data_IF_059071578841
#
_entry.id   IF_059071578841
#
_cell.length_a   1.000
_cell.length_b   1.000
_cell.length_c   1.000
_cell.angle_alpha   90.00
_cell.angle_beta   90.00
_cell.angle_gamma   90.00
#
_symmetry.space_group_name_H-M   'P 1'
#
loop_
_entity.id
_entity.type
_entity.pdbx_description
1 polymer ?
#
# COMPACT_ATOMS: atom_id res chain seq x y z
N UNK A 1 3.77 -4.98 3.82
CA UNK A 1 3.24 -3.73 4.18
C UNK A 1 4.15 -2.69 3.32
N UNK A 2 3.14 -2.53 2.04
CA UNK A 2 4.53 -1.78 1.10
C UNK A 2 3.57 -0.36 0.83
N UNK A 3 3.83 1.18 -0.03
CA UNK A 3 3.83 2.49 -0.53
C UNK A 3 4.74 2.96 0.26
N UNK A 4 3.78 4.06 0.64
CA UNK A 4 4.31 5.28 1.81
C UNK A 4 5.19 5.35 2.62
N UNK A 5 6.33 5.30 3.09
CA UNK A 5 6.84 5.29 3.88
C UNK A 5 7.02 6.24 5.06
N UNK A 6 8.27 7.16 5.25
CA UNK A 6 8.43 8.43 5.87
C UNK A 6 7.87 9.32 5.09
N UNK A 7 7.27 10.59 5.75
CA UNK A 7 6.84 10.93 7.10
C UNK A 7 6.16 9.87 7.76
N UNK A 8 4.81 9.02 6.97
CA UNK A 8 3.83 8.41 6.89
C UNK A 8 3.81 7.45 8.65
N UNK A 9 3.10 7.32 9.25
CA UNK A 9 2.70 6.67 10.22
C UNK A 9 1.55 5.30 10.47
N UNK A 10 1.09 4.93 8.91
CA UNK A 10 -0.11 4.62 8.73
C UNK A 10 -0.05 2.90 9.14
N UNK A 11 1.48 2.68 8.65
CA UNK A 11 1.34 1.18 9.61
C UNK A 11 1.39 0.96 10.51
N UNK A 12 2.17 1.75 11.67
CA UNK A 12 1.77 1.58 13.33
C UNK A 12 1.01 2.11 13.72
N UNK A 13 0.11 3.03 13.24
CA UNK A 13 -1.16 3.55 13.80
C UNK A 13 -2.27 2.86 13.55
N UNK A 14 -2.14 2.04 12.00
CA UNK A 14 -3.39 1.67 12.02
C UNK A 14 -3.13 0.16 11.18
N UNK A 15 -2.79 -0.24 10.68
CA UNK A 15 -2.28 -1.44 9.82
C UNK A 15 -1.97 -2.48 10.94
N UNK A 16 -0.43 -1.76 11.35
CA UNK A 16 -0.07 -3.13 12.09
C UNK A 16 -0.25 -3.73 13.34
N UNK A 17 -1.23 -2.56 14.24
CA UNK A 17 -2.51 -3.29 15.81
C UNK A 17 -3.83 -3.91 15.09
N UNK A 18 -4.11 -3.47 13.94
CA UNK A 18 -4.88 -4.34 13.87
C UNK A 18 -4.48 -5.54 13.08
N UNK A 19 -3.90 -5.74 12.44
CA UNK A 19 -3.75 -6.97 12.09
C UNK A 19 -2.50 -7.93 12.95
N UNK A 20 -1.90 -7.47 14.52
CA UNK A 20 -1.98 -8.23 15.33
C UNK A 20 -2.85 -8.61 15.91
N UNK A 21 -4.01 -7.97 16.20
CA UNK A 21 -5.49 -7.72 17.02
C UNK A 21 -5.92 -9.20 16.67
N UNK A 22 -5.90 -9.33 14.91
CA UNK A 22 -6.13 -10.28 14.49
C UNK A 22 -5.55 -11.91 13.81
N UNK A 23 -4.97 -11.48 14.52
CA UNK A 23 -3.72 -13.16 14.28
C UNK A 23 -3.14 -12.89 12.71
N UNK A 24 -2.73 -11.69 11.79
CA UNK A 24 -2.81 -11.96 10.66
C UNK A 24 -1.19 -11.60 10.58
N UNK A 25 0.19 -11.84 9.84
CA UNK A 25 1.32 -11.90 9.83
C UNK A 25 1.73 -11.17 9.02
N UNK A 26 2.54 -10.27 9.51
CA UNK A 26 2.84 -9.43 8.16
C UNK A 26 4.49 -9.10 7.83
N UNK A 27 4.98 -8.29 7.06
CA UNK A 27 6.33 -7.98 7.20
C UNK A 27 6.39 -6.36 6.80
N UNK A 28 7.24 -5.66 7.77
CA UNK A 28 7.27 -4.12 7.37
C UNK A 28 8.53 -3.91 7.44
N UNK A 29 8.83 -3.31 6.32
CA UNK A 29 9.84 -2.25 5.14
C UNK A 29 10.57 -1.50 6.05
N UNK A 30 9.59 -0.83 6.99
CA UNK A 30 9.64 0.68 7.35
C UNK A 30 10.99 0.44 8.61
N UNK A 31 12.17 0.54 8.39
CA UNK A 31 13.45 0.61 9.35
C UNK A 31 14.16 1.85 9.88
N UNK A 32 14.28 2.53 10.60
CA UNK A 32 15.28 3.32 11.38
C UNK A 32 16.38 3.40 10.79
N UNK A 33 17.44 2.10 10.25
CA UNK A 33 18.44 2.38 9.41
C UNK A 33 18.69 1.75 8.02
N UNK A 34 18.79 2.41 7.15
CA UNK A 34 18.99 1.81 5.66
C UNK A 34 20.41 0.53 5.51
N UNK A 35 20.05 -0.45 4.69
CA UNK A 35 20.98 -0.80 4.07
C UNK A 35 20.80 -1.48 3.09
N UNK A 36 21.69 -1.83 1.94
CA UNK A 36 21.57 -2.66 1.21
C UNK A 36 20.94 -4.23 1.14
N UNK A 37 21.46 -4.49 2.13
CA UNK A 37 20.89 -6.09 2.63
C UNK A 37 19.62 -5.88 3.00
N UNK A 38 18.51 -5.00 3.16
CA UNK A 38 17.20 -4.54 3.55
C UNK A 38 16.41 -4.61 2.74
N UNK A 39 17.35 -4.71 1.52
CA UNK A 39 16.53 -4.53 0.02
C UNK A 39 16.16 -5.94 -0.19
N UNK A 40 17.11 -6.60 -0.29
CA UNK A 40 16.96 -8.54 -0.61
C UNK A 40 16.32 -9.05 0.08
N UNK A 41 16.09 -8.62 1.65
CA UNK A 41 14.81 -9.08 2.73
C UNK A 41 13.51 -8.16 2.13
N UNK A 42 13.38 -7.27 1.79
CA UNK A 42 12.22 -6.53 1.51
C UNK A 42 11.70 -7.46 0.60
N UNK A 43 12.81 -7.15 -0.67
CA UNK A 43 11.94 -8.20 -1.91
C UNK A 43 11.71 -9.73 -1.81
N UNK A 44 12.42 -10.51 -0.77
CA UNK A 44 12.02 -11.57 -0.70
C UNK A 44 10.65 -11.72 0.39
N UNK A 45 10.56 -10.78 1.07
CA UNK A 45 9.32 -11.06 1.98
C UNK A 45 8.43 -10.06 1.19
N UNK A 46 8.44 -9.50 0.17
CA UNK A 46 7.20 -9.29 -0.76
C UNK A 46 6.68 -10.14 -2.10
N UNK A 47 8.21 -11.25 -2.29
CA UNK A 47 7.77 -12.58 -3.49
C UNK A 47 7.01 -13.76 -2.26
N UNK A 48 7.44 -13.52 -1.21
CA UNK A 48 6.65 -15.12 0.01
C UNK A 48 5.17 -14.52 0.17
N UNK A 49 4.79 -13.06 0.42
CA UNK A 49 3.45 -12.71 0.91
C UNK A 49 2.81 -13.26 -0.14
N UNK A 50 1.49 -13.71 0.80
CA UNK A 50 -0.03 -14.50 0.03
C UNK A 50 -0.32 -12.86 -0.18
N UNK A 51 -0.54 -12.19 0.11
CA UNK A 51 -1.16 -10.64 -0.42
C UNK A 51 -0.30 -9.29 -0.21
N UNK A 52 -0.81 -8.72 -0.66
CA UNK A 52 0.20 -6.88 -0.76
C UNK A 52 -0.93 -6.02 -0.11
N UNK A 53 -0.71 -5.45 1.07
CA UNK A 53 -0.93 -4.06 1.40
C UNK A 53 -0.47 -2.61 0.63
N UNK A 54 -1.31 -1.87 -0.26
CA UNK A 54 -0.05 -0.78 -0.67
C UNK A 54 -1.03 0.59 -0.51
N UNK A 55 -0.30 1.13 -0.23
CA UNK A 55 -0.69 2.75 0.71
C UNK A 55 0.22 3.73 -0.17
N UNK A 56 -0.82 4.37 -1.02
CA UNK A 56 -0.33 5.48 -1.90
C UNK A 56 -0.96 6.92 -1.21
N UNK A 57 -0.29 7.35 0.36
CA UNK A 57 -0.77 8.48 0.79
C UNK A 57 -0.62 9.99 0.13
N UNK A 58 -1.44 10.84 0.72
CA UNK A 58 -1.36 12.50 0.53
C UNK A 58 -0.23 12.87 0.99
N UNK A 59 0.11 12.12 2.15
CA UNK A 59 1.64 12.76 2.30
C UNK A 59 2.87 12.28 1.88
N UNK A 60 3.04 12.46 0.56
CA UNK A 60 3.91 11.75 -0.22
C UNK A 60 3.59 12.08 -1.12
N UNK A 61 4.67 12.23 -2.35
CA UNK A 61 4.53 12.26 -4.11
C UNK A 61 4.12 10.71 -4.51
N UNK A 62 4.57 9.60 -3.97
CA UNK A 62 4.34 8.11 -3.87
C UNK A 62 4.38 7.74 -5.63
N UNK A 63 5.54 8.48 -6.20
CA UNK A 63 5.51 7.97 -7.70
C UNK A 63 6.22 6.48 -8.20
N UNK A 64 6.95 6.19 -6.93
CA UNK A 64 7.79 4.82 -6.63
C UNK A 64 6.79 4.02 -6.50
N UNK A 65 6.00 4.50 -5.61
CA UNK A 65 5.18 3.13 -4.67
C UNK A 65 3.97 3.26 -6.16
N UNK A 66 3.61 4.21 -6.55
CA UNK A 66 2.69 3.73 -7.73
C UNK A 66 2.46 2.80 -8.89
N UNK A 67 4.16 3.27 -9.04
CA UNK A 67 4.78 2.09 -9.82
C UNK A 67 4.76 1.03 -10.01
N UNK A 68 5.34 0.84 -8.56
CA UNK A 68 5.32 -0.87 -8.11
C UNK A 68 4.33 -1.15 -7.60
N UNK A 69 3.01 -0.70 -7.11
CA UNK A 69 1.68 -1.23 -7.29
C UNK A 69 1.26 -1.38 -8.44
N UNK A 70 1.52 -0.64 -9.47
CA UNK A 70 1.04 -1.19 -10.94
C UNK A 70 1.77 -2.20 -11.14
N UNK A 71 3.21 -2.52 -11.32
CA UNK A 71 3.52 -4.11 -11.58
C UNK A 71 3.02 -4.94 -11.06
N UNK A 72 2.99 -4.55 -9.99
CA UNK A 72 2.74 -6.11 -8.54
C UNK A 72 0.96 -6.12 -9.08
N UNK A 73 -0.06 -5.69 -9.20
CA UNK A 73 -1.51 -5.59 -9.59
C UNK A 73 -1.73 -6.46 -10.96
N UNK A 74 -0.78 -5.82 -11.96
CA UNK A 74 -0.65 -6.44 -13.61
C UNK A 74 0.19 -7.49 -13.70
N UNK A 75 1.08 -8.02 -12.40
CA UNK A 75 1.17 -9.56 -12.47
C UNK A 75 0.68 -10.38 -11.99
N UNK A 76 -0.59 -9.96 -11.54
CA UNK A 76 -2.04 -10.43 -11.21
C UNK A 76 -1.64 -11.13 -9.73
N UNK A 77 -0.84 -10.34 -8.86
CA UNK A 77 -0.60 -10.49 -7.36
C UNK A 77 -2.03 -9.96 -6.44
N UNK A 78 -2.13 -10.95 -5.42
CA UNK A 78 -2.82 -10.01 -4.71
C UNK A 78 -2.84 -8.69 -3.97
N UNK A 79 -3.09 -8.31 -4.16
CA UNK A 79 -3.09 -6.16 -3.92
C UNK A 79 -4.38 -5.80 -3.32
N UNK A 80 -3.98 -5.44 -1.93
CA UNK A 80 -5.64 -4.82 -1.56
C UNK A 80 -4.20 -3.14 -1.52
N UNK A 81 -5.35 -1.75 -2.17
CA UNK A 81 -4.88 -0.27 -2.18
C UNK A 81 -5.61 0.38 -1.82
N UNK A 82 -4.88 1.05 -1.27
CA UNK A 82 -5.43 2.60 -0.81
C UNK A 82 -4.58 3.63 -1.38
N UNK A 83 -5.42 4.58 -2.35
CA UNK A 83 -4.83 5.65 -2.76
C UNK A 83 -5.53 6.65 -2.44
N UNK A 84 -4.99 8.09 -2.00
CA UNK A 84 -5.09 9.05 -1.14
C UNK A 84 -5.43 10.04 -2.80
N UNK A 85 -5.80 11.30 -2.59
CA UNK A 85 -6.02 12.18 -3.12
C UNK A 85 -5.34 13.43 -2.83
N UNK A 86 -3.95 13.85 -3.38
CA UNK A 86 -3.66 15.29 -2.85
C UNK A 86 -4.66 16.56 -3.20
N UNK A 87 -4.80 17.25 -1.85
CA UNK A 87 -5.90 17.88 -1.60
C UNK A 87 -4.98 19.69 -1.82
N UNK A 88 -5.47 20.66 -2.37
CA UNK A 88 -5.33 21.70 -2.95
C UNK A 88 -4.23 22.76 -2.35
N UNK A 89 -4.44 22.19 -0.51
CA UNK A 89 -3.21 22.72 -0.05
C UNK A 89 -2.66 21.83 0.81
N UNK A 90 -2.32 20.13 -0.19
CA UNK A 90 -1.10 19.51 0.29
C UNK A 90 0.04 19.59 0.21
N UNK A 91 1.01 19.53 1.22
CA UNK A 91 1.95 19.72 1.93
C UNK A 91 2.79 18.18 1.98
N UNK A 92 4.12 18.12 1.20
CA UNK A 92 5.00 16.88 1.40
C UNK A 92 6.50 17.45 1.51
N UNK A 93 6.68 16.64 2.19
CA UNK A 93 8.55 17.37 3.21
C UNK A 93 8.25 18.78 3.19
N UNK A 94 7.13 19.39 4.08
CA UNK A 94 7.29 20.27 4.35
C UNK A 94 7.07 21.63 3.32
N UNK A 95 6.90 21.21 2.31
CA UNK A 95 6.46 21.98 0.81
C UNK A 95 5.16 21.85 0.35
N UNK A 96 4.77 23.54 0.12
CA UNK A 96 3.24 23.27 -0.37
C UNK A 96 3.37 22.89 -1.62
N UNK A 97 2.35 21.69 -2.45
CA UNK A 97 2.88 21.86 -3.90
C UNK A 97 1.63 22.86 -4.96
N UNK A 98 2.91 22.91 -5.65
CA UNK A 98 2.48 23.42 -7.03
C UNK A 98 1.48 22.91 -7.81
N UNK A 99 0.32 24.33 -8.73
CA UNK A 99 -0.93 23.84 -8.92
C UNK A 99 -0.84 22.36 -9.80
N UNK A 100 -0.11 22.69 -10.59
CA UNK A 100 0.74 21.65 -11.55
C UNK A 100 1.21 20.59 -11.38
N UNK A 101 2.05 20.43 -10.49
CA UNK A 101 2.71 19.55 -9.90
C UNK A 101 1.57 18.41 -9.12
N UNK A 102 0.55 19.10 -8.51
CA UNK A 102 -0.53 18.43 -7.64
C UNK A 102 -0.86 17.61 -8.83
N UNK A 103 -1.61 18.22 -10.38
CA UNK A 103 -2.41 17.89 -10.78
C UNK A 103 -1.72 16.54 -11.53
N UNK A 104 -0.38 16.87 -12.24
CA UNK A 104 -0.04 15.64 -12.70
C UNK A 104 0.15 14.20 -11.67
N UNK A 105 0.56 14.48 -10.38
CA UNK A 105 0.48 13.59 -9.27
C UNK A 105 -1.23 12.93 -9.06
N UNK A 106 -1.89 13.57 -9.34
CA UNK A 106 -3.28 13.36 -8.99
C UNK A 106 -4.13 12.57 -10.21
N UNK A 107 -3.04 13.01 -11.42
CA UNK A 107 -3.00 12.08 -12.66
C UNK A 107 -2.55 10.65 -12.53
N UNK A 108 -1.18 10.50 -12.24
CA UNK A 108 -0.85 9.47 -12.17
C UNK A 108 -1.74 8.24 -10.71
N UNK A 109 -2.48 9.19 -9.97
CA UNK A 109 -2.72 8.42 -8.68
C UNK A 109 -4.35 7.79 -9.75
N UNK A 110 -5.10 8.50 -10.58
CA UNK A 110 -5.88 8.28 -11.36
C UNK A 110 -5.75 6.89 -12.07
N UNK A 111 -4.76 6.94 -12.55
CA UNK A 111 -4.22 5.95 -13.92
C UNK A 111 -3.86 4.86 -13.07
N UNK A 112 -3.35 4.71 -12.01
CA UNK A 112 -3.09 3.70 -11.00
C UNK A 112 -4.45 3.11 -10.26
N UNK A 113 -5.24 3.65 -10.15
CA UNK A 113 -6.88 3.26 -9.56
C UNK A 113 -7.46 2.82 -11.52
N UNK A 114 -7.16 3.30 -12.09
CA UNK A 114 -7.74 2.32 -13.55
C UNK A 114 -6.98 1.04 -13.90
N UNK A 115 -6.10 1.00 -13.19
CA UNK A 115 -4.74 -0.07 -13.51
C UNK A 115 -5.56 -1.04 -12.57
N UNK A 116 -6.26 -0.86 -11.54
CA UNK A 116 -6.91 -1.87 -10.65
C UNK A 116 -7.31 -1.82 -10.51
N UNK A 117 -8.99 -0.91 -11.39
CA UNK A 117 -10.08 -1.57 -11.93
C UNK A 117 -10.21 -2.31 -12.53
N UNK A 118 -9.54 -1.76 -14.14
CA UNK A 118 -8.79 -3.66 -14.89
C UNK A 118 -8.73 -4.68 -14.81
N UNK A 119 -8.30 -4.60 -13.27
CA UNK A 119 -7.94 -6.59 -12.97
C UNK A 119 -8.62 -6.88 -11.80
N UNK A 120 -9.82 -6.10 -11.27
CA UNK A 120 -10.56 -6.41 -10.18
C UNK A 120 -10.33 -6.25 -8.78
N UNK A 121 -9.25 -4.79 -9.08
CA UNK A 121 -8.52 -4.86 -7.53
C UNK A 121 -9.09 -3.61 -6.98
N UNK A 122 -10.03 -3.84 -6.02
CA UNK A 122 -10.61 -2.68 -4.98
C UNK A 122 -9.66 -1.23 -4.48
N UNK A 123 -9.80 -0.05 -5.02
CA UNK A 123 -9.36 0.74 -4.48
C UNK A 123 -9.43 1.29 -2.93
N UNK A 124 -9.52 1.24 -2.10
CA UNK A 124 -10.09 1.87 -0.47
C UNK A 124 -9.66 3.41 -0.35
N UNK A 125 -10.88 3.88 0.27
CA UNK A 125 -10.70 5.41 0.69
C UNK A 125 -9.99 5.61 1.86
N UNK A 126 -9.36 4.48 2.79
CA UNK A 126 -8.87 4.38 4.13
C UNK A 126 -8.08 3.30 4.18
N UNK A 127 -6.70 3.54 4.95
CA UNK A 127 -5.97 2.49 5.49
C UNK A 127 -7.12 1.25 6.26
N UNK A 128 -7.84 1.86 7.25
CA UNK A 128 -8.58 1.09 8.08
C UNK A 128 -9.84 -0.10 7.17
N UNK A 129 -9.99 0.80 6.00
CA UNK A 129 -11.05 0.01 5.37
C UNK A 129 -10.41 -0.83 4.31
N UNK A 130 -9.15 -0.81 3.72
CA UNK A 130 -8.35 -2.10 3.34
C UNK A 130 -7.59 -2.96 4.19
N UNK A 131 -7.32 -2.58 5.50
CA UNK A 131 -6.90 -3.63 6.44
C UNK A 131 -7.98 -4.59 6.69
N UNK A 132 -9.42 -4.29 7.28
CA UNK A 132 -10.63 -4.93 6.82
C UNK A 132 -10.53 -6.18 6.01
N UNK A 133 -10.55 -5.67 4.72
CA UNK A 133 -10.41 -6.56 3.50
C UNK A 133 -9.24 -7.27 3.82
N UNK A 134 -8.10 -7.36 4.19
CA UNK A 134 -6.93 -7.94 4.23
C UNK A 134 -7.27 -9.25 5.57
N UNK A 135 -7.76 -8.64 6.35
CA UNK A 135 -8.04 -9.72 7.14
C UNK A 135 -8.98 -10.88 6.75
N UNK A 136 -10.13 -10.06 6.33
CA UNK A 136 -11.66 -10.79 6.22
C UNK A 136 -10.85 -11.49 5.17
N UNK A 137 -9.79 -11.63 4.07
CA UNK A 137 -9.39 -12.39 2.80
C UNK A 137 -8.45 -13.30 3.53
N UNK A 138 -7.93 -13.18 4.49
CA UNK A 138 -7.01 -13.85 5.04
C UNK A 138 -7.55 -14.87 6.07
N UNK A 139 -8.66 -14.24 6.56
CA UNK A 139 -9.46 -15.72 7.20
C UNK A 139 -10.12 -16.72 5.94
N UNK A 140 -10.75 -16.43 4.84
CA UNK A 140 -11.37 -16.79 4.16
C UNK A 140 -10.44 -18.17 3.50
N UNK A 141 -9.37 -17.19 3.37
CA UNK A 141 -7.92 -18.14 2.61
C UNK A 141 -7.81 -19.60 3.52
N UNK A 142 -7.37 -19.27 4.94
CA UNK A 142 -6.88 -20.30 5.94
C UNK A 142 -8.14 -20.62 6.24
N UNK A 143 -9.81 -20.91 6.11
CA UNK A 143 -10.58 -21.83 5.97
C UNK A 143 -10.60 -22.85 4.57
N UNK A 144 -10.36 -21.95 3.70
CA UNK A 144 -10.58 -22.45 2.62
C UNK A 144 -9.15 -23.61 2.56
N UNK A 145 -8.05 -23.59 2.66
CA UNK A 145 -6.75 -24.18 3.01
C UNK A 145 -6.71 -25.44 3.78
N UNK A 146 -7.62 -25.27 5.39
CA UNK A 146 -8.12 -26.30 6.28
C UNK A 146 -9.11 -27.55 5.62
N UNK A 147 -9.90 -27.19 4.17
CA UNK A 147 -10.90 -27.85 3.75
C UNK A 147 -10.45 -28.53 2.63
N UNK A 148 -8.78 -28.62 2.11
CA UNK A 148 -8.65 -29.40 1.09
C UNK A 148 -8.00 -30.42 1.98
#
# INVERSE_FOLDING_TARGET
LGGACNPTRWRFDHAMPALDAAGVPYYNPQVAEWSEALVAIEAAAKHDAAALLFVISAETRGVASMVEASELITAGRKVFLVCEELQEHATVDGTKLGKAERKDLNRGRAYLADVAHRRGVPVHKTVASAVDAVIGWSRRRAAEQRRG
#
